data_IF_406692050699
#
_entry.id   IF_406692050699
#
_cell.length_a   1.000
_cell.length_b   1.000
_cell.length_c   1.000
_cell.angle_alpha   90.00
_cell.angle_beta   90.00
_cell.angle_gamma   90.00
#
_symmetry.space_group_name_H-M   'P 1'
#
loop_
_entity.id
_entity.type
_entity.pdbx_description
1 polymer ?
#
# COMPACT_ATOMS: atom_id res chain seq x y z
N UNK A 1 -8.72 -21.35 -27.66
CA UNK A 1 -9.38 -21.48 -26.68
C UNK A 1 -8.61 -20.15 -25.66
N UNK A 2 -9.57 -19.23 -25.17
CA UNK A 2 -9.11 -18.51 -24.40
C UNK A 2 -8.28 -18.87 -22.83
N UNK A 3 -6.97 -18.50 -22.95
CA UNK A 3 -6.18 -18.58 -21.72
C UNK A 3 -6.77 -18.39 -20.30
N UNK A 4 -7.18 -18.65 -19.66
CA UNK A 4 -7.80 -18.89 -18.39
C UNK A 4 -6.51 -18.30 -17.43
N UNK A 5 -6.62 -16.43 -17.37
CA UNK A 5 -5.70 -16.05 -16.18
C UNK A 5 -6.28 -16.36 -14.57
N UNK A 6 -5.29 -17.37 -14.52
CA UNK A 6 -5.32 -17.93 -13.00
C UNK A 6 -5.12 -16.50 -12.40
N UNK A 7 -6.42 -16.28 -10.85
CA UNK A 7 -6.34 -14.35 -10.27
C UNK A 7 -5.27 -15.24 -9.84
N UNK A 8 -4.10 -14.78 -9.86
CA UNK A 8 -2.83 -14.77 -9.46
C UNK A 8 -3.31 -13.71 -7.78
N UNK A 9 -3.19 -14.80 -6.89
CA UNK A 9 -3.46 -14.15 -5.27
C UNK A 9 -3.23 -12.90 -5.28
N UNK A 10 -4.46 -11.89 -5.63
CA UNK A 10 -4.00 -10.32 -5.14
C UNK A 10 -3.18 -9.95 -4.62
N UNK A 11 -1.96 -9.57 -4.29
CA UNK A 11 -1.16 -9.61 -3.02
C UNK A 11 -1.45 -8.22 -2.63
N UNK A 12 -2.43 -8.24 -1.38
CA UNK A 12 -2.93 -7.03 -0.45
C UNK A 12 -2.23 -6.03 -0.04
N UNK A 13 -0.87 -6.47 -0.49
CA UNK A 13 0.72 -5.53 -0.80
C UNK A 13 0.39 -4.63 -2.05
N UNK A 14 0.27 -5.15 -3.46
CA UNK A 14 -0.11 -4.81 -4.41
C UNK A 14 -1.50 -3.72 -4.47
N UNK A 15 -2.33 -3.92 -3.96
CA UNK A 15 -3.62 -3.32 -3.58
C UNK A 15 -3.09 -1.99 -2.88
N UNK A 16 -2.75 -2.48 -2.05
CA UNK A 16 -2.30 -1.24 -1.03
C UNK A 16 -1.64 -0.11 -1.70
N UNK A 17 -0.66 -0.11 -2.61
CA UNK A 17 0.43 0.47 -3.86
C UNK A 17 -0.87 1.14 -4.59
N UNK A 18 -1.53 0.37 -5.11
CA UNK A 18 -2.24 1.03 -5.96
C UNK A 18 -3.42 1.74 -5.17
N UNK A 19 -4.03 1.58 -4.23
CA UNK A 19 -4.66 2.26 -3.37
C UNK A 19 -4.06 3.61 -3.40
N UNK A 20 -3.02 3.59 -2.62
CA UNK A 20 -2.18 4.89 -2.63
C UNK A 20 -1.79 5.74 -3.88
N UNK A 21 -1.34 4.93 -5.13
CA UNK A 21 -0.87 5.81 -6.24
C UNK A 21 -2.41 6.43 -6.85
N UNK A 22 -3.61 5.83 -6.36
CA UNK A 22 -4.97 6.17 -6.44
C UNK A 22 -5.14 7.77 -5.76
N UNK A 23 -4.55 7.43 -4.33
CA UNK A 23 -4.98 8.47 -3.59
C UNK A 23 -3.93 9.74 -3.59
N UNK A 24 -2.80 9.56 -4.78
CA UNK A 24 -1.52 10.72 -4.75
C UNK A 24 -0.57 10.39 -4.19
N UNK A 25 -0.44 9.08 -3.75
CA UNK A 25 1.02 8.88 -3.19
C UNK A 25 1.07 8.82 -1.68
N UNK A 26 0.16 8.98 -0.72
CA UNK A 26 -0.51 9.12 0.68
C UNK A 26 -1.47 8.56 1.21
N UNK A 27 -1.50 7.99 2.16
CA UNK A 27 -2.92 8.22 2.50
C UNK A 27 -2.81 7.83 4.31
N UNK A 28 -3.98 8.27 5.12
CA UNK A 28 -3.93 7.86 6.80
C UNK A 28 -4.63 6.88 7.37
N UNK A 29 -3.71 6.56 7.62
CA UNK A 29 -2.95 4.72 8.53
C UNK A 29 -4.60 4.58 8.81
N UNK A 30 -5.18 5.48 9.29
CA UNK A 30 -6.63 4.82 10.24
C UNK A 30 -7.45 4.74 9.18
N UNK A 31 -7.41 5.10 8.11
CA UNK A 31 -8.38 5.71 6.87
C UNK A 31 -8.20 4.25 6.33
N UNK A 32 -7.16 3.57 5.89
CA UNK A 32 -6.85 2.49 5.10
C UNK A 32 -7.46 1.34 5.40
N UNK A 33 -7.86 0.42 4.48
CA UNK A 33 -9.03 -0.46 4.63
C UNK A 33 -7.72 -1.71 4.44
N UNK A 34 -6.31 -1.87 4.99
CA UNK A 34 -5.77 -2.58 4.68
C UNK A 34 -4.94 -3.12 6.54
N UNK A 35 -4.54 -4.38 6.34
CA UNK A 35 -4.29 -5.05 7.73
C UNK A 35 -2.61 -4.17 8.22
N UNK A 36 -2.64 -4.45 9.45
CA UNK A 36 -1.21 -3.79 9.82
C UNK A 36 -0.08 -4.72 9.81
N UNK A 37 -0.64 -6.55 9.35
CA UNK A 37 0.70 -6.90 8.07
C UNK A 37 0.97 -6.51 7.07
N UNK A 38 0.32 -6.22 6.71
CA UNK A 38 0.42 -5.90 4.81
C UNK A 38 0.94 -4.88 5.01
N UNK A 39 0.81 -3.32 5.74
CA UNK A 39 1.43 -2.22 5.75
C UNK A 39 3.22 -2.65 6.33
N UNK A 40 2.67 -3.21 7.52
CA UNK A 40 4.51 -3.49 7.80
C UNK A 40 5.42 -4.52 7.00
N UNK A 41 4.55 -5.04 6.35
CA UNK A 41 5.17 -6.01 5.11
C UNK A 41 6.12 -4.85 4.38
N UNK A 42 5.13 -4.18 3.52
CA UNK A 42 5.47 -2.72 2.78
C UNK A 42 6.34 -1.78 3.31
N UNK A 43 6.55 -0.98 4.85
CA UNK A 43 7.35 -0.69 5.33
C UNK A 43 9.18 -1.68 5.22
N UNK A 44 8.74 -2.87 5.88
CA UNK A 44 9.59 -3.95 5.94
C UNK A 44 10.56 -4.32 4.65
N UNK A 45 9.91 -3.83 3.60
CA UNK A 45 10.45 -3.62 2.06
C UNK A 45 10.20 -2.47 1.25
N UNK A 46 10.67 -1.62 2.54
CA UNK A 46 11.03 -0.28 1.57
C UNK A 46 10.06 0.39 0.80
N UNK A 47 8.73 -0.13 0.56
CA UNK A 47 7.81 0.68 -0.50
C UNK A 47 7.18 1.61 -0.18
N UNK A 48 6.79 1.54 1.20
CA UNK A 48 5.89 2.47 2.03
C UNK A 48 6.99 3.25 3.09
N UNK A 49 6.29 4.53 3.48
CA UNK A 49 6.95 5.25 4.84
C UNK A 49 5.31 5.52 5.62
N UNK A 50 5.78 5.31 6.73
CA UNK A 50 5.18 6.01 7.70
C UNK A 50 5.54 7.28 8.29
N UNK A 51 4.93 8.38 7.83
CA UNK A 51 4.92 9.74 8.26
C UNK A 51 4.07 10.33 9.38
N UNK A 52 4.86 11.12 10.43
CA UNK A 52 3.46 11.39 11.33
C UNK A 52 3.56 13.23 11.20
N UNK A 53 2.71 13.35 10.54
CA UNK A 53 2.64 15.22 10.20
C UNK A 53 1.49 16.07 11.44
N UNK A 54 1.79 15.19 12.42
CA UNK A 54 0.68 16.11 13.64
C UNK A 54 -0.59 15.85 13.39
N UNK A 55 -1.15 15.84 12.46
CA UNK A 55 -2.85 15.54 12.06
C UNK A 55 -2.90 13.89 12.11
N UNK A 56 -2.03 12.87 12.19
CA UNK A 56 -2.11 11.63 12.46
C UNK A 56 -0.79 11.34 11.24
N UNK A 57 -1.11 9.37 11.50
CA UNK A 57 -0.18 8.66 10.51
C UNK A 57 -0.47 8.51 8.86
N UNK A 58 0.48 9.01 9.01
CA UNK A 58 0.28 8.66 7.17
C UNK A 58 0.86 7.84 6.54
N UNK A 59 0.76 6.65 5.45
CA UNK A 59 1.14 6.09 4.51
C UNK A 59 2.06 6.51 3.50
N UNK A 60 3.01 7.06 3.39
CA UNK A 60 3.18 7.27 2.16
C UNK A 60 3.77 5.70 0.69
N UNK A 61 3.76 6.05 -0.21
CA UNK A 61 4.69 5.06 -1.05
C UNK A 61 5.95 5.89 -1.18
N UNK A 62 6.87 4.96 -0.96
CA UNK A 62 8.47 5.52 -1.07
C UNK A 62 8.97 4.97 -2.43
N UNK A 63 8.46 5.93 -3.13
CA UNK A 63 8.87 6.26 -4.66
C UNK A 63 10.14 5.99 -4.87
N UNK A 64 10.71 4.78 -4.34
CA UNK A 64 11.99 4.13 -5.09
C UNK A 64 12.55 4.06 -6.16
N UNK A 65 12.83 5.55 -7.25
CA UNK A 65 12.81 5.73 -8.53
C UNK A 65 13.84 4.71 -8.84
#
# INVERSE_FOLDING_TARGET
>A
MPKKANPVPKDHSQLCLQYLSRCGGSARLCSINFSLGVIQTLVNQRRVKITNTGAGFFVELDEVK
#
